data_IF_427971202077
#
_entry.id   IF_427971202077
#
_cell.length_a   1.000
_cell.length_b   1.000
_cell.length_c   1.000
_cell.angle_alpha   90.00
_cell.angle_beta   90.00
_cell.angle_gamma   90.00
#
_symmetry.space_group_name_H-M   'P 1'
#
loop_
_entity.id
_entity.type
_entity.pdbx_description
1 polymer ?
#
# COMPACT_ATOMS: atom_id res chain seq x y z
N UNK A 1 16.62 3.78 19.29
CA UNK A 1 15.92 3.11 18.10
C UNK A 1 17.43 2.69 17.18
N UNK A 2 16.56 1.61 16.35
CA UNK A 2 17.58 1.30 15.45
C UNK A 2 18.05 2.27 14.40
N UNK A 3 19.41 2.34 14.02
CA UNK A 3 19.43 2.90 12.46
C UNK A 3 18.58 3.13 10.79
N UNK A 4 17.91 1.85 11.42
CA UNK A 4 16.97 1.48 10.00
C UNK A 4 15.50 2.26 10.26
N UNK A 5 14.90 1.90 11.98
CA UNK A 5 14.08 2.78 12.34
C UNK A 5 14.10 4.56 12.04
N UNK A 6 15.42 4.80 12.30
CA UNK A 6 15.49 6.12 12.38
C UNK A 6 15.39 7.15 10.63
N UNK A 7 16.18 6.49 10.23
CA UNK A 7 15.75 6.36 8.58
C UNK A 7 14.65 6.29 8.00
N UNK A 8 13.62 5.13 8.28
CA UNK A 8 11.99 5.30 7.99
C UNK A 8 11.46 6.28 8.97
N UNK A 9 12.07 6.89 10.03
CA UNK A 9 11.21 7.90 10.98
C UNK A 9 11.39 9.25 10.14
N UNK A 10 12.58 9.41 9.80
CA UNK A 10 12.66 10.84 9.11
C UNK A 10 12.00 10.56 7.69
N UNK A 11 12.14 9.43 6.76
CA UNK A 11 11.17 9.27 5.99
C UNK A 11 9.60 9.57 5.89
N UNK A 12 9.19 9.30 6.88
CA UNK A 12 7.65 9.00 7.29
C UNK A 12 7.52 10.57 7.69
N UNK A 13 7.90 11.47 8.48
CA UNK A 13 8.08 13.13 8.69
C UNK A 13 8.78 14.11 7.33
N UNK A 14 8.74 13.24 6.00
CA UNK A 14 8.44 14.15 5.16
C UNK A 14 7.70 15.03 4.75
N UNK A 15 7.62 16.28 4.61
CA UNK A 15 6.70 17.20 4.08
C UNK A 15 5.63 17.14 3.06
N UNK A 16 4.48 17.03 3.38
CA UNK A 16 3.63 16.89 2.16
C UNK A 16 2.16 18.27 2.52
N UNK A 17 1.99 18.12 1.31
CA UNK A 17 1.01 19.67 1.02
C UNK A 17 -0.12 19.52 2.11
N UNK A 18 -0.35 20.94 2.89
CA UNK A 18 -0.99 20.96 4.05
C UNK A 18 -2.28 20.17 3.52
N UNK A 19 -3.19 20.60 2.39
CA UNK A 19 -3.86 19.68 2.03
C UNK A 19 -4.09 18.27 2.09
N UNK A 20 -2.84 17.60 2.06
CA UNK A 20 -2.69 16.34 2.35
C UNK A 20 -2.96 15.93 4.12
N UNK A 21 -2.37 16.76 4.21
CA UNK A 21 -2.45 16.70 6.48
C UNK A 21 -3.82 16.83 6.49
N UNK A 22 -4.31 18.12 6.28
CA UNK A 22 -6.00 18.10 6.68
C UNK A 22 -6.52 17.06 5.73
N UNK A 23 -6.78 16.45 5.22
CA UNK A 23 -7.66 15.45 4.67
C UNK A 23 -7.20 14.33 5.48
N UNK A 24 -5.94 13.73 5.54
CA UNK A 24 -5.48 12.48 6.45
C UNK A 24 -6.36 13.14 7.93
N UNK A 25 -6.14 13.73 8.32
CA UNK A 25 -7.02 14.48 9.73
C UNK A 25 -8.40 14.04 9.36
N UNK A 26 -9.13 14.93 8.63
CA UNK A 26 -10.63 14.55 8.31
C UNK A 26 -10.97 12.70 7.97
N UNK A 27 -10.58 12.31 7.88
CA UNK A 27 -10.53 11.13 7.40
C UNK A 27 -9.93 10.35 8.53
N UNK A 28 -9.17 10.62 9.03
CA UNK A 28 -9.06 9.92 10.58
C UNK A 28 -10.93 9.80 11.59
N UNK A 29 -10.76 11.55 11.72
CA UNK A 29 -11.79 11.35 12.69
C UNK A 29 -12.77 10.82 12.41
N UNK A 30 -13.75 10.86 10.52
CA UNK A 30 -14.12 9.84 9.93
C UNK A 30 -14.72 8.58 10.18
N UNK A 31 -13.00 7.69 10.31
CA UNK A 31 -12.66 7.04 10.64
C UNK A 31 -12.48 6.03 11.60
N UNK A 32 -12.83 7.02 12.53
CA UNK A 32 -11.76 6.50 14.03
C UNK A 32 -10.58 6.50 13.92
N UNK A 33 -9.85 6.71 13.33
CA UNK A 33 -8.15 6.37 12.60
C UNK A 33 -7.07 6.60 14.09
N UNK A 34 -6.09 5.99 14.38
CA UNK A 34 -5.47 6.32 15.51
C UNK A 34 -3.84 7.02 14.59
N UNK A 35 -3.90 6.23 13.32
CA UNK A 35 -2.84 7.05 12.27
C UNK A 35 -2.86 6.63 11.05
N UNK A 36 -2.61 8.03 10.22
CA UNK A 36 -2.58 7.78 8.90
C UNK A 36 -1.49 7.48 8.21
N UNK A 37 -1.18 7.06 7.05
CA UNK A 37 -0.18 6.86 6.38
C UNK A 37 -0.95 7.78 4.66
N UNK A 38 -0.65 8.32 3.96
CA UNK A 38 -0.15 8.34 2.64
C UNK A 38 0.50 8.24 1.73
N UNK A 39 0.20 7.57 0.91
CA UNK A 39 1.98 6.70 0.03
C UNK A 39 0.84 7.01 -1.27
N UNK A 40 1.46 6.15 -2.40
CA UNK A 40 0.92 5.45 -4.11
C UNK A 40 1.78 6.72 -4.97
N UNK A 41 0.98 7.54 -6.06
CA UNK A 41 1.53 8.21 -7.23
C UNK A 41 1.64 9.63 -7.01
N UNK A 42 0.48 10.01 -6.04
CA UNK A 42 0.54 11.49 -5.86
C UNK A 42 1.91 12.04 -4.60
N UNK A 43 1.81 11.21 -3.71
CA UNK A 43 3.40 11.27 -3.56
C UNK A 43 4.68 11.68 -4.50
N UNK A 44 4.82 11.05 -4.82
CA UNK A 44 5.89 10.54 -5.87
C UNK A 44 5.74 12.33 -6.90
N UNK A 45 4.28 12.54 -7.34
CA UNK A 45 4.48 13.49 -8.30
C UNK A 45 3.89 15.54 -8.29
N UNK A 46 3.37 14.65 -6.36
CA UNK A 46 2.72 16.54 -5.98
C UNK A 46 1.61 16.36 -6.86
N UNK A 47 0.87 16.02 -7.49
CA UNK A 47 -0.32 16.45 -8.26
C UNK A 47 -1.70 15.93 -7.64
N UNK A 48 -2.20 16.87 -6.76
CA UNK A 48 -3.38 16.87 -5.98
C UNK A 48 -4.43 16.87 -6.96
N UNK A 49 -4.66 17.14 -7.90
CA UNK A 49 -5.97 16.42 -8.75
C UNK A 49 -6.35 15.09 -9.05
N UNK A 50 -5.00 14.28 -8.68
CA UNK A 50 -5.46 13.16 -8.53
C UNK A 50 -6.07 12.42 -7.29
N UNK A 51 -6.43 11.20 -7.01
CA UNK A 51 -6.67 10.49 -6.32
C UNK A 51 -5.71 10.15 -4.99
N UNK A 52 -5.79 11.14 -4.47
CA UNK A 52 -5.07 10.68 -2.73
C UNK A 52 -5.19 9.07 -2.19
N UNK A 53 -3.91 8.58 -2.32
CA UNK A 53 -4.04 6.87 -0.97
C UNK A 53 -3.89 7.11 -0.12
N UNK A 54 -4.73 6.66 1.12
CA UNK A 54 -4.82 7.06 2.63
C UNK A 54 -4.66 5.15 2.79
N UNK A 55 -3.81 4.87 4.09
CA UNK A 55 -3.61 4.14 5.21
C UNK A 55 -4.44 4.58 6.39
N UNK A 56 -5.71 4.12 7.13
CA UNK A 56 -5.90 4.65 8.47
C UNK A 56 -6.02 3.40 8.91
N UNK A 57 -5.06 3.34 10.14
CA UNK A 57 -4.92 2.59 10.93
C UNK A 57 -5.92 2.84 12.25
N UNK A 58 -6.30 1.93 12.92
CA UNK A 58 -7.40 1.93 13.82
C UNK A 58 -7.16 1.26 15.32
N UNK A 59 -7.28 1.57 16.25
CA UNK A 59 -7.66 0.69 17.49
C UNK A 59 -8.21 -0.28 17.42
N UNK A 60 -7.73 -1.46 18.26
CA UNK A 60 -8.85 -2.52 18.76
C UNK A 60 -8.51 -3.15 17.69
N UNK A 61 -9.57 -4.30 17.22
CA UNK A 61 -10.00 -5.38 16.56
C UNK A 61 -11.09 -5.68 15.08
N UNK A 62 -10.69 -5.61 14.35
CA UNK A 62 -11.64 -5.34 12.90
C UNK A 62 -13.11 -6.32 13.55
N UNK A 63 -14.22 -4.85 13.76
CA UNK A 63 -15.47 -5.33 13.78
C UNK A 63 -15.84 -6.51 13.11
N UNK A 64 -15.66 -6.98 11.61
CA UNK A 64 -16.54 -8.25 11.02
C UNK A 64 -15.26 -9.80 11.13
N UNK A 65 -15.90 -10.79 11.24
CA UNK A 65 -15.02 -11.79 10.76
C UNK A 65 -14.14 -12.16 9.47
N UNK A 66 -15.17 -11.42 8.70
CA UNK A 66 -14.86 -11.19 6.91
C UNK A 66 -13.35 -10.02 6.98
N UNK A 67 -13.38 -8.87 8.10
CA UNK A 67 -12.50 -7.75 7.82
C UNK A 67 -11.76 -8.12 8.56
N UNK A 68 -11.30 -9.57 9.94
CA UNK A 68 -10.42 -9.85 10.30
C UNK A 68 -9.38 -10.77 9.30
N UNK A 69 -10.24 -11.66 8.41
CA UNK A 69 -9.51 -12.06 7.50
C UNK A 69 -8.91 -11.69 6.04
N UNK A 70 -9.67 -10.70 5.55
CA UNK A 70 -9.56 -10.17 4.09
C UNK A 70 -9.24 -8.40 4.45
N UNK A 71 -8.63 -8.13 5.48
CA UNK A 71 -7.81 -6.44 5.61
C UNK A 71 -7.31 -6.25 3.89
N UNK A 72 -7.42 -5.09 3.55
CA UNK A 72 -8.09 -3.97 4.37
C UNK A 72 -9.51 -3.61 3.92
N UNK A 73 -10.59 -2.60 4.81
CA UNK A 73 -11.39 -1.83 4.18
C UNK A 73 -11.37 -1.35 3.09
N UNK A 74 -11.94 -0.80 1.83
CA UNK A 74 -11.47 0.17 1.19
C UNK A 74 -12.86 1.22 0.75
N UNK A 75 -12.44 2.40 1.00
CA UNK A 75 -13.22 3.37 1.06
C UNK A 75 -13.16 4.81 0.19
N UNK A 76 -14.04 4.88 -0.76
CA UNK A 76 -13.83 6.40 -0.96
C UNK A 76 -14.71 8.01 -0.41
N UNK A 77 -13.80 8.67 0.07
CA UNK A 77 -13.70 10.01 0.80
C UNK A 77 -13.96 11.24 -0.42
N UNK A 78 -14.32 12.00 -0.10
CA UNK A 78 -14.11 13.65 -0.72
C UNK A 78 -14.16 14.24 0.44
N UNK A 79 -13.48 15.21 0.41
CA UNK A 79 -13.11 16.16 1.66
C UNK A 79 -12.78 17.72 0.99
N UNK A 80 -13.44 18.78 1.84
CA UNK A 80 -12.89 20.29 1.11
C UNK A 80 -12.09 20.46 1.98
N UNK A 81 -11.05 20.90 0.97
CA UNK A 81 -10.21 21.88 1.75
C UNK A 81 -9.81 22.86 0.72
N UNK A 82 -10.30 24.30 1.55
CA UNK A 82 -10.02 25.58 1.13
C UNK A 82 -10.95 25.64 0.22
N UNK A 83 -11.82 25.12 -0.16
CA UNK A 83 -13.50 25.25 -1.31
C UNK A 83 -13.07 24.09 -2.16
N UNK A 84 -11.57 23.61 -2.60
CA UNK A 84 -11.73 22.70 -3.38
C UNK A 84 -11.87 21.31 -2.86
N UNK A 85 -11.89 20.49 -3.68
CA UNK A 85 -12.78 19.15 -3.03
C UNK A 85 -11.19 18.11 -3.53
N UNK A 86 -11.12 17.37 -2.79
CA UNK A 86 -9.53 16.62 -2.57
C UNK A 86 -10.35 15.46 -2.68
N UNK A 87 -9.83 14.63 -3.00
CA UNK A 87 -10.59 12.79 -3.63
C UNK A 87 -9.31 11.68 -3.03
N UNK A 88 -9.96 11.23 -1.80
CA UNK A 88 -9.45 10.17 -1.79
C UNK A 88 -9.61 8.27 -1.27
N UNK A 89 -8.90 7.89 -1.78
CA UNK A 89 -8.81 6.44 -1.73
C UNK A 89 -8.46 5.43 0.07
N UNK A 90 -9.13 5.18 0.45
CA UNK A 90 -8.80 5.21 1.98
C UNK A 90 -8.83 3.24 2.40
N UNK A 91 -7.77 2.76 2.51
CA UNK A 91 -7.61 1.80 3.25
C UNK A 91 -7.69 1.43 4.76
N UNK A 92 -8.54 0.55 5.48
CA UNK A 92 -8.57 1.06 6.69
C UNK A 92 -8.38 -0.67 7.17
N UNK A 93 -7.49 -0.86 8.70
CA UNK A 93 -7.60 -1.92 9.18
C UNK A 93 -6.83 -1.43 10.59
N UNK A 94 -7.15 -2.54 11.47
CA UNK A 94 -6.39 -2.39 12.97
C UNK A 94 -5.11 -2.49 12.91
N UNK A 95 -4.20 -1.36 13.69
CA UNK A 95 -2.88 -1.18 14.00
C UNK A 95 -2.06 -2.61 14.18
N UNK A 96 -2.46 -3.73 14.79
CA UNK A 96 -2.50 -4.84 15.40
C UNK A 96 -2.55 -5.56 14.32
N UNK A 97 -3.16 -5.55 13.61
CA UNK A 97 -3.07 -6.46 11.78
C UNK A 97 -1.99 -5.68 11.22
N UNK A 98 -1.89 -4.80 11.10
CA UNK A 98 -0.72 -3.85 10.23
C UNK A 98 0.48 -4.51 10.34
N UNK A 99 1.12 -3.97 11.75
CA UNK A 99 1.87 -4.58 13.03
C UNK A 99 2.25 -5.83 12.01
N UNK A 100 1.72 -6.95 12.68
CA UNK A 100 1.17 -8.49 12.39
C UNK A 100 1.81 -8.89 10.83
N UNK A 101 1.24 -7.94 9.71
CA UNK A 101 1.02 -8.48 8.83
C UNK A 101 2.61 -7.64 8.08
N UNK A 102 2.89 -6.83 8.63
CA UNK A 102 4.48 -5.71 8.31
C UNK A 102 5.37 -7.31 8.70
N UNK A 103 4.96 -7.76 9.74
CA UNK A 103 6.23 -8.54 10.53
C UNK A 103 6.09 -10.03 9.75
N UNK A 104 5.13 -10.01 8.45
CA UNK A 104 5.54 -11.51 7.83
C UNK A 104 4.21 -12.31 9.20
N UNK A 105 3.78 -12.30 9.40
CA UNK A 105 3.27 -12.76 10.28
C UNK A 105 0.96 -13.55 9.91
N UNK A 106 1.42 -13.21 8.89
CA UNK A 106 0.35 -13.21 7.74
C UNK A 106 0.15 -13.97 6.16
N UNK A 107 -0.72 -14.78 5.91
CA UNK A 107 -0.15 -15.20 4.60
C UNK A 107 -0.48 -14.27 3.29
N UNK A 108 -0.11 -13.13 3.45
CA UNK A 108 -0.32 -12.19 2.23
C UNK A 108 0.81 -11.25 1.92
N UNK A 109 1.53 -11.03 1.12
CA UNK A 109 2.33 -10.18 0.76
C UNK A 109 2.33 -8.03 0.59
N UNK A 110 1.21 -8.11 0.66
CA UNK A 110 0.40 -6.43 0.82
C UNK A 110 1.26 -5.60 1.50
N UNK A 111 1.00 -5.85 2.54
CA UNK A 111 1.42 -4.60 3.63
C UNK A 111 3.27 -4.49 3.90
N UNK A 112 4.15 -5.52 3.63
CA UNK A 112 4.98 -5.33 3.98
C UNK A 112 6.05 -5.00 2.13
N UNK A 113 5.41 -5.61 1.24
CA UNK A 113 5.64 -5.35 -0.40
C UNK A 113 5.26 -3.61 -0.52
N UNK A 114 4.04 -2.69 0.02
CA UNK A 114 3.52 -1.55 -0.03
C UNK A 114 4.56 -0.83 0.78
N UNK A 115 4.63 -0.96 2.09
CA UNK A 115 5.25 -0.41 3.08
C UNK A 115 6.50 -0.34 3.06
N UNK A 116 7.59 -0.96 2.30
CA UNK A 116 8.71 -1.00 1.64
C UNK A 116 9.22 0.01 1.11
N UNK A 117 7.91 0.51 0.37
CA UNK A 117 8.29 1.79 -0.74
C UNK A 117 7.71 2.97 -0.04
N UNK A 118 8.51 4.44 -0.50
CA UNK A 118 8.06 5.49 0.32
C UNK A 118 6.88 5.98 0.81
N UNK A 119 6.62 6.02 2.06
CA UNK A 119 4.82 6.48 2.65
C UNK A 119 5.12 7.89 3.34
N UNK A 120 4.12 8.42 3.96
CA UNK A 120 4.31 9.53 4.87
C UNK A 120 3.39 9.47 6.16
N UNK A 121 3.63 9.90 7.16
CA UNK A 121 2.93 9.62 8.17
C UNK A 121 2.30 11.25 8.64
N UNK A 122 1.30 10.94 7.90
CA UNK A 122 0.18 12.67 7.93
C UNK A 122 -0.31 12.95 9.11
N UNK A 123 -1.00 11.55 9.90
CA UNK A 123 -1.46 12.06 11.38
C UNK A 123 -1.15 11.31 11.92
N UNK A 124 -1.23 11.14 13.31
CA UNK A 124 -1.28 10.01 15.09
C UNK A 124 -2.20 10.45 15.76
N UNK A 125 -2.66 9.94 16.55
CA UNK A 125 -3.40 10.53 17.86
C UNK A 125 -2.77 10.03 18.73
N UNK A 126 -1.56 10.77 19.09
CA UNK A 126 -0.31 11.31 19.99
C UNK A 126 0.96 9.94 19.78
N UNK A 127 1.82 9.91 20.65
CA UNK A 127 3.30 9.88 19.88
C UNK A 127 3.15 8.06 20.37
N UNK A 128 2.49 7.58 20.54
CA UNK A 128 2.34 5.94 21.12
C UNK A 128 1.73 5.63 20.12
N UNK A 129 0.73 5.59 19.34
CA UNK A 129 0.40 5.48 17.62
C UNK A 129 1.19 5.73 16.65
N UNK A 130 1.77 7.16 16.48
CA UNK A 130 2.85 7.09 15.71
C UNK A 130 4.41 6.81 15.73
N UNK A 131 4.80 6.01 17.32
CA UNK A 131 5.99 5.38 17.32
C UNK A 131 5.74 3.63 16.93
N UNK A 132 4.42 3.20 17.18
CA UNK A 132 3.69 2.05 16.67
C UNK A 132 4.21 2.02 15.51
N UNK A 133 3.52 3.14 14.48
CA UNK A 133 3.53 2.59 13.42
C UNK A 133 5.04 2.81 12.88
N UNK A 134 5.49 3.49 12.78
CA UNK A 134 7.37 3.28 12.86
C UNK A 134 7.38 2.51 12.81
N UNK A 135 7.47 1.47 13.71
CA UNK A 135 7.56 0.51 14.38
C UNK A 135 7.55 -0.48 13.32
N UNK A 136 5.98 -0.67 12.75
CA UNK A 136 5.66 -1.22 11.66
C UNK A 136 5.89 -1.12 10.30
N UNK A 137 6.60 -0.15 9.87
CA UNK A 137 7.02 0.52 8.44
C UNK A 137 8.47 -0.40 9.03
N UNK A 138 9.02 -0.07 9.73
CA UNK A 138 10.79 -0.97 9.92
C UNK A 138 10.28 -2.67 10.09
N UNK A 139 9.17 -3.14 10.64
CA UNK A 139 9.47 -4.47 10.42
C UNK A 139 8.70 -4.86 8.83
N UNK A 140 8.28 -4.00 7.76
CA UNK A 140 7.97 -4.28 6.74
C UNK A 140 9.13 -4.13 6.03
N UNK A 141 10.28 -3.20 6.23
CA UNK A 141 11.72 -3.19 5.51
C UNK A 141 12.40 -4.36 5.71
N UNK A 142 12.26 -4.88 7.30
CA UNK A 142 13.07 -6.25 7.67
C UNK A 142 12.64 -7.16 6.72
N UNK A 143 11.29 -7.54 6.75
CA UNK A 143 10.63 -8.56 6.21
C UNK A 143 10.51 -8.76 5.03
N UNK A 144 10.42 -7.66 4.06
CA UNK A 144 10.79 -7.06 2.75
C UNK A 144 12.24 -7.73 2.24
N UNK A 145 13.00 -7.05 3.01
CA UNK A 145 14.31 -7.27 2.80
C UNK A 145 15.06 -8.73 2.87
N UNK A 146 14.33 -9.40 3.74
CA UNK A 146 14.30 -10.92 4.09
C UNK A 146 13.99 -11.64 2.70
N UNK A 147 13.45 -11.48 2.02
CA UNK A 147 12.71 -12.33 0.76
C UNK A 147 13.56 -11.54 -0.21
N UNK A 148 13.88 -10.18 0.18
CA UNK A 148 14.57 -9.86 -1.01
C UNK A 148 16.52 -10.56 -1.12
N UNK A 149 16.48 -10.65 -0.02
CA UNK A 149 17.43 -11.45 0.25
C UNK A 149 17.72 -13.18 -0.85
N UNK A 150 16.24 -13.54 -0.22
CA UNK A 150 16.23 -15.04 -0.77
C UNK A 150 15.95 -15.29 -2.28
N UNK A 151 15.38 -14.11 -2.98
CA UNK A 151 15.07 -14.06 -4.69
C UNK A 151 15.82 -13.30 -5.34
N UNK A 152 17.14 -12.46 -4.38
CA UNK A 152 18.23 -11.41 -5.16
C UNK A 152 19.10 -12.57 -5.65
N UNK A 153 20.40 -11.96 -6.26
CA UNK A 153 21.19 -12.78 -6.39
C UNK A 153 21.97 -13.36 -5.95
N UNK A 154 23.28 -13.56 -6.04
CA UNK A 154 24.29 -14.27 -5.26
C UNK A 154 25.05 -12.76 -4.67
N UNK A 155 25.51 -12.20 -5.94
CA UNK A 155 26.24 -11.21 -6.29
C UNK A 155 25.35 -9.60 -6.89
N UNK A 156 25.02 -8.28 -6.09
CA UNK A 156 24.99 -7.22 -7.09
C UNK A 156 24.40 -6.05 -6.07
N UNK A 157 23.60 -4.74 -6.55
CA UNK A 157 23.46 -3.79 -6.17
C UNK A 157 22.08 -4.17 -5.61
N UNK A 158 21.91 -2.96 -4.62
CA UNK A 158 20.88 -3.37 -3.41
C UNK A 158 19.08 -2.97 -4.92
N UNK A 159 19.45 -2.58 -6.29
CA UNK A 159 18.38 -2.43 -6.82
C UNK A 159 18.22 -3.91 -7.55
N UNK A 160 19.18 -4.76 -7.81
CA UNK A 160 19.06 -6.18 -7.73
C UNK A 160 18.32 -6.89 -7.14
N UNK A 161 19.04 -6.34 -5.99
CA UNK A 161 18.00 -7.62 -4.98
C UNK A 161 16.05 -6.92 -4.56
N UNK A 162 15.73 -5.78 -4.75
CA UNK A 162 14.45 -4.96 -4.30
C UNK A 162 13.60 -5.21 -5.66
N UNK A 163 14.58 -4.98 -7.35
CA UNK A 163 13.71 -5.92 -8.34
C UNK A 163 13.25 -7.21 -8.26
N UNK A 164 14.35 -8.09 -7.71
CA UNK A 164 13.54 -9.84 -7.54
C UNK A 164 13.07 -9.86 -6.86
N UNK A 165 12.80 -9.23 -5.36
CA UNK A 165 11.36 -9.12 -4.72
C UNK A 165 10.04 -8.95 -4.58
N UNK A 166 10.36 -7.80 -5.90
CA UNK A 166 8.91 -6.69 -6.43
C UNK A 166 8.46 -7.74 -7.33
N UNK A 167 9.20 -8.28 -8.08
CA UNK A 167 8.88 -9.28 -9.95
C UNK A 167 8.22 -10.23 -8.75
N UNK A 168 8.50 -10.73 -7.73
CA UNK A 168 8.39 -12.15 -6.96
C UNK A 168 6.93 -11.93 -6.45
N UNK A 169 6.58 -11.02 -5.69
CA UNK A 169 5.64 -10.62 -5.12
C UNK A 169 4.24 -10.03 -6.57
N UNK A 170 4.79 -9.49 -7.27
CA UNK A 170 3.80 -9.40 -8.87
C UNK A 170 3.58 -10.88 -9.35
N UNK A 171 4.30 -12.08 -9.01
CA UNK A 171 3.67 -12.92 -9.79
C UNK A 171 3.28 -13.84 -8.89
N UNK A 172 3.50 -13.50 -7.52
CA UNK A 172 2.35 -13.99 -6.23
C UNK A 172 0.74 -13.74 -5.83
N UNK A 173 0.82 -12.73 -6.41
CA UNK A 173 -0.62 -12.35 -6.46
C UNK A 173 -0.82 -11.72 -7.89
N UNK A 174 -2.57 -12.15 -7.85
CA UNK A 174 -3.52 -12.08 -8.79
C UNK A 174 -3.73 -10.27 -9.21
N UNK A 175 -2.31 -9.36 -9.22
CA UNK A 175 -2.25 -7.93 -9.99
C UNK A 175 -2.18 -7.38 -11.51
N UNK A 176 -3.07 -7.31 -11.88
CA UNK A 176 -2.77 -6.59 -13.15
C UNK A 176 -2.09 -4.92 -13.68
N UNK A 177 -1.04 -5.20 -13.22
CA UNK A 177 0.17 -3.95 -13.92
C UNK A 177 0.67 -4.15 -14.81
N UNK A 178 0.90 -3.20 -15.55
CA UNK A 178 2.22 -3.27 -16.44
C UNK A 178 3.15 -3.51 -16.70
N UNK A 179 3.71 -4.38 -17.37
CA UNK A 179 5.05 -4.91 -17.16
C UNK A 179 6.08 -3.47 -17.07
N UNK A 180 6.82 -4.39 -16.31
CA UNK A 180 7.91 -3.08 -15.68
C UNK A 180 7.87 -1.86 -14.55
N UNK A 181 6.55 -2.68 -13.92
CA UNK A 181 5.86 -1.37 -12.63
C UNK A 181 7.14 -1.09 -11.43
N UNK A 182 7.65 -2.69 -11.17
CA UNK A 182 8.81 -2.72 -10.13
C UNK A 182 10.04 -1.10 -10.84
N UNK A 183 10.63 -1.26 -12.19
CA UNK A 183 11.74 -0.48 -12.53
C UNK A 183 10.88 1.18 -12.48
N UNK A 184 9.57 1.32 -12.59
CA UNK A 184 9.39 2.75 -12.38
C UNK A 184 9.27 3.22 -10.85
N UNK A 185 9.06 2.12 -9.56
CA UNK A 185 9.52 2.18 -8.31
C UNK A 185 10.61 2.28 -7.60
N UNK A 186 11.45 1.48 -8.51
CA UNK A 186 12.63 1.78 -7.93
C UNK A 186 13.60 3.16 -8.92
N UNK A 187 12.95 3.27 -10.48
CA UNK A 187 13.62 4.14 -10.65
C UNK A 187 13.33 5.42 -10.24
N UNK A 188 12.25 5.63 -9.18
CA UNK A 188 11.85 7.21 -8.58
C UNK A 188 12.58 7.57 -7.25
N UNK A 189 13.22 7.03 -6.58
CA UNK A 189 14.44 7.15 -5.99
C UNK A 189 15.26 5.63 -5.31
N UNK A 190 16.02 5.23 -6.18
CA UNK A 190 17.32 4.70 -6.29
C UNK A 190 17.88 4.74 -4.61
N UNK A 191 18.67 6.23 -4.32
CA UNK A 191 19.13 6.42 -3.16
C UNK A 191 18.33 5.84 -1.76
N UNK A 192 17.38 5.86 -1.82
CA UNK A 192 16.57 5.33 -0.67
C UNK A 192 16.53 4.21 -0.98
N UNK A 193 16.72 2.88 -1.76
CA UNK A 193 16.54 1.61 -2.08
C UNK A 193 18.12 0.85 -1.51
N UNK A 194 19.30 1.76 -2.35
CA UNK A 194 20.33 1.67 -1.84
C UNK A 194 20.84 1.95 -0.31
N UNK A 195 20.28 2.66 0.30
CA UNK A 195 20.18 3.08 1.28
C UNK A 195 19.72 2.15 2.45
N UNK A 196 18.65 1.53 2.18
CA UNK A 196 17.26 0.72 2.98
C UNK A 196 17.81 -0.89 3.10
N UNK A 197 18.42 -1.38 2.10
CA UNK A 197 18.51 -2.41 1.90
C UNK A 197 19.71 -3.17 2.69
N UNK A 198 20.52 -2.33 2.48
CA UNK A 198 21.84 -2.99 3.95
C UNK A 198 21.81 -2.61 5.75
N UNK A 199 20.82 -1.08 5.86
CA UNK A 199 20.05 -0.72 7.04
C UNK A 199 18.83 -1.57 7.07
N UNK A 200 18.22 -2.53 6.23
CA UNK A 200 17.10 -3.49 6.38
C UNK A 200 17.75 -5.04 7.26
N UNK A 201 18.60 -5.32 6.02
CA UNK A 201 19.48 -6.44 6.80
C UNK A 201 20.11 -6.51 7.55
N UNK A 202 20.70 -5.38 8.36
CA UNK A 202 21.42 -5.37 9.56
C UNK A 202 20.48 -5.66 10.97
N UNK A 203 19.77 -4.93 10.53
CA UNK A 203 18.24 -4.77 11.57
C UNK A 203 17.78 -6.35 11.61
N UNK A 204 17.76 -7.14 10.51
CA UNK A 204 16.70 -8.38 10.69
C UNK A 204 17.73 -9.39 10.87
N UNK A 205 18.91 -9.04 10.85
CA UNK A 205 19.99 -9.99 11.59
C UNK A 205 20.47 -11.26 10.12
N UNK A 206 20.13 -9.96 9.24
CA UNK A 206 21.09 -10.67 8.12
C UNK A 206 22.71 -10.39 7.68
N UNK A 207 23.67 -10.99 7.76
CA UNK A 207 24.75 -10.94 7.57
C UNK A 207 24.59 -11.04 6.39
N UNK A 208 25.60 -9.94 5.67
CA UNK A 208 25.87 -9.55 4.26
C UNK A 208 27.64 -9.13 3.89
N UNK A 209 28.53 -9.72 2.83
CA UNK A 209 29.10 -8.93 2.58
C UNK A 209 28.74 -7.36 1.64
N UNK A 210 29.67 -6.43 1.75
CA UNK A 210 29.50 -5.06 0.84
C UNK A 210 31.09 -4.50 0.05
N UNK A 211 31.08 -4.95 -1.07
CA UNK A 211 32.59 -4.15 -1.92
C UNK A 211 31.87 -3.07 -2.30
N UNK A 212 31.82 -1.57 -1.87
CA UNK A 212 31.07 -0.51 -2.53
C UNK A 212 29.57 -0.80 -2.60
N UNK A 213 29.27 -0.48 -3.84
CA UNK A 213 27.79 -0.91 -4.07
C UNK A 213 26.97 -2.27 -4.43
N UNK A 214 28.72 -3.82 -4.54
CA UNK A 214 27.94 -4.99 -4.77
C UNK A 214 28.06 -5.31 -3.52
N UNK A 215 27.01 -5.87 -3.00
CA UNK A 215 26.32 -6.62 -2.17
C UNK A 215 26.28 -8.20 -2.06
N UNK A 216 26.61 -9.21 -1.09
CA UNK A 216 26.15 -10.17 -1.41
C UNK A 216 25.52 -10.87 0.24
N UNK A 217 24.31 -11.25 0.30
CA UNK A 217 23.79 -11.61 1.25
C UNK A 217 24.04 -13.14 1.30
N UNK A 218 24.51 -13.01 3.25
CA UNK A 218 24.82 -14.68 4.17
C UNK A 218 24.06 -15.30 4.27
N UNK A 219 22.79 -16.19 3.75
CA UNK A 219 21.76 -16.66 3.96
C UNK A 219 22.41 -18.11 4.68
N UNK A 220 22.47 -18.81 5.83
CA UNK A 220 22.72 -19.75 6.24
C UNK A 220 21.64 -20.61 5.77
N UNK A 221 21.86 -22.28 5.36
CA UNK A 221 20.78 -23.13 4.77
C UNK A 221 19.30 -22.88 5.62
N UNK A 222 19.72 -23.10 6.70
CA UNK A 222 18.14 -23.32 7.54
C UNK A 222 17.54 -22.00 7.21
N UNK A 223 18.19 -21.05 7.34
CA UNK A 223 17.41 -19.73 7.12
C UNK A 223 16.66 -19.39 5.57
N UNK A 224 17.52 -19.72 4.43
CA UNK A 224 16.84 -20.23 3.41
C UNK A 224 15.65 -21.24 3.12
N UNK A 225 15.86 -22.45 3.79
CA UNK A 225 14.67 -23.26 3.99
C UNK A 225 13.72 -22.47 4.68
N UNK A 226 13.44 -21.91 5.53
CA UNK A 226 12.59 -21.23 6.26
C UNK A 226 11.75 -19.80 5.38
N UNK A 227 12.48 -19.37 4.99
CA UNK A 227 12.07 -17.92 4.08
C UNK A 227 11.87 -18.91 2.73
N UNK A 228 12.22 -19.95 2.07
CA UNK A 228 11.38 -20.42 1.01
C UNK A 228 9.97 -21.32 1.36
N UNK A 229 9.98 -21.87 2.92
CA UNK A 229 8.99 -22.70 2.99
C UNK A 229 7.89 -21.26 3.36
N UNK A 230 8.65 -20.44 3.90
CA UNK A 230 7.49 -19.05 3.81
C UNK A 230 7.04 -18.24 2.73
N UNK A 231 7.57 -18.43 1.57
CA UNK A 231 7.16 -17.72 0.46
C UNK A 231 6.27 -18.25 -0.17
N UNK A 232 6.46 -20.18 0.03
CA UNK A 232 5.88 -20.56 -0.57
C UNK A 232 3.95 -20.71 -0.57
N UNK A 233 4.28 -21.07 0.93
CA UNK A 233 3.05 -20.91 1.51
C UNK A 233 2.27 -18.86 1.43
N UNK A 234 2.66 -17.94 1.09
CA UNK A 234 2.32 -16.70 0.61
C UNK A 234 2.29 -16.77 -0.72
N UNK A 235 3.14 -17.51 -1.79
CA UNK A 235 2.83 -17.85 -3.01
C UNK A 235 1.05 -17.88 -3.44
N UNK A 236 1.41 -19.58 -2.55
CA UNK A 236 -0.27 -20.31 -2.51
C UNK A 236 -1.65 -19.83 -1.99
N UNK A 237 -1.60 -19.15 -1.48
CA UNK A 237 -2.62 -18.04 -0.42
C UNK A 237 -2.51 -16.56 -1.42
N UNK A 238 -1.71 -15.76 -1.78
CA UNK A 238 -1.59 -14.40 -2.32
C UNK A 238 -3.05 -14.83 -3.45
N UNK A 239 -3.10 -15.91 -4.74
CA UNK A 239 -4.25 -15.65 -5.47
C UNK A 239 -5.72 -15.76 -5.12
N UNK A 240 -5.49 -16.91 -3.98
CA UNK A 240 -6.88 -17.18 -3.33
C UNK A 240 -7.40 -15.47 -2.43
N UNK A 241 -6.53 -15.16 -2.02
CA UNK A 241 -6.78 -13.91 -1.12
C UNK A 241 -6.78 -12.51 -1.76
N UNK A 242 -6.25 -12.41 -2.93
CA UNK A 242 -6.49 -11.47 -3.62
C UNK A 242 -8.32 -11.46 -4.37
N UNK A 243 -8.51 -12.73 -5.07
CA UNK A 243 -9.80 -12.97 -5.55
C UNK A 243 -10.57 -12.82 -4.21
N UNK A 244 -10.55 -13.23 -3.20
CA UNK A 244 -11.59 -12.82 -1.92
C UNK A 244 -11.65 -11.61 -2.12
N UNK A 245 -10.51 -10.78 -1.67
CA UNK A 245 -10.71 -9.38 -1.50
C UNK A 245 -11.26 -8.73 -2.81
N UNK A 246 -11.42 -8.98 -3.80
CA UNK A 246 -11.93 -8.37 -4.91
C UNK A 246 -13.40 -8.61 -4.89
N UNK A 247 -13.45 -9.85 -4.57
CA UNK A 247 -15.50 -10.06 -4.12
C UNK A 247 -15.66 -9.32 -2.77
N UNK A 248 -14.55 -9.47 -1.81
CA UNK A 248 -15.11 -8.20 -0.96
C UNK A 248 -15.58 -6.96 -1.08
N UNK A 249 -14.75 -6.29 -2.01
CA UNK A 249 -14.74 -5.18 -2.11
C UNK A 249 -16.01 -4.57 -3.06
N UNK A 250 -15.85 -5.54 -3.92
CA UNK A 250 -17.26 -5.66 -4.68
C UNK A 250 -18.83 -5.47 -4.38
N UNK A 251 -18.58 -5.44 -2.44
CA UNK A 251 -20.01 -6.10 -1.73
C UNK A 251 -19.60 -4.62 -0.87
N UNK A 252 -18.33 -4.27 -0.35
CA UNK A 252 -17.79 -3.71 0.78
C UNK A 252 -17.33 -2.32 0.36
N UNK A 253 -17.12 -1.96 -0.73
CA UNK A 253 -16.80 -0.46 -1.24
C UNK A 253 -17.94 0.68 -1.11
N UNK A 254 -17.52 1.06 -0.04
CA UNK A 254 -18.52 2.49 0.35
C UNK A 254 -17.87 3.75 -0.55
N UNK A 255 -18.99 4.26 -1.24
CA UNK A 255 -18.44 4.99 -1.87
C UNK A 255 -18.28 4.15 -3.33
N UNK A 256 -18.38 3.30 -3.99
CA UNK A 256 -18.05 2.69 -5.25
C UNK A 256 -18.75 3.59 -6.24
N UNK A 257 -19.88 3.89 -5.97
CA UNK A 257 -20.60 4.82 -7.04
C UNK A 257 -19.97 5.95 -7.48
N UNK A 258 -19.80 6.74 -6.49
CA UNK A 258 -18.93 8.11 -6.37
C UNK A 258 -17.85 7.95 -7.50
N UNK A 259 -16.90 7.11 -6.56
CA UNK A 259 -15.40 6.76 -7.37
C UNK A 259 -15.86 6.40 -9.00
N UNK A 260 -16.70 5.30 -9.46
CA UNK A 260 -16.99 5.21 -10.70
C UNK A 260 -17.63 5.95 -11.53
N UNK A 261 -18.47 7.32 -11.33
CA UNK A 261 -18.40 8.48 -11.37
C UNK A 261 -17.62 9.79 -11.51
N UNK A 262 -16.45 9.81 -10.69
CA UNK A 262 -15.73 10.26 -11.02
C UNK A 262 -14.60 9.85 -11.90
N UNK A 263 -14.39 8.50 -12.11
CA UNK A 263 -13.21 8.01 -13.15
C UNK A 263 -13.87 8.19 -14.30
N UNK A 264 -14.84 7.96 -15.09
CA UNK A 264 -15.45 8.07 -15.85
C UNK A 264 -15.53 9.59 -16.47
N UNK A 265 -16.65 10.63 -15.42
CA UNK A 265 -15.73 11.78 -15.78
C UNK A 265 -14.60 12.37 -16.28
N UNK A 266 -13.54 11.77 -15.07
CA UNK A 266 -11.93 12.20 -15.45
C UNK A 266 -11.41 11.30 -17.17
N UNK A 267 -12.04 10.48 -17.68
CA UNK A 267 -11.25 10.38 -18.44
C UNK A 267 -12.59 10.55 -19.59
N UNK A 268 -13.51 10.83 -19.77
CA UNK A 268 -14.41 11.11 -21.03
C UNK A 268 -15.25 12.37 -20.57
N UNK A 269 -15.01 13.09 -19.61
CA UNK A 269 -15.66 14.88 -19.53
C UNK A 269 -17.09 14.66 -19.29
N UNK A 270 -17.24 12.94 -19.14
CA UNK A 270 -18.73 12.37 -18.94
C UNK A 270 -19.80 12.88 -17.56
N UNK A 271 -20.60 13.70 -17.46
CA UNK A 271 -21.06 13.72 -15.87
C UNK A 271 -21.78 13.00 -15.61
N UNK A 272 -21.43 12.10 -14.28
CA UNK A 272 -22.51 10.54 -14.05
C UNK A 272 -23.52 11.10 -12.63
N UNK A 273 -24.44 11.96 -12.63
CA UNK A 273 -25.87 11.70 -11.93
C UNK A 273 -25.18 10.30 -10.46
N UNK A 274 -25.00 10.73 -9.68
CA UNK A 274 -24.82 9.71 -8.57
C UNK A 274 -26.32 10.00 -7.81
N UNK A 275 -27.16 9.08 -7.83
CA UNK A 275 -28.17 9.08 -7.54
C UNK A 275 -28.30 8.35 -6.12
N UNK A 276 -29.20 8.39 -5.19
CA UNK A 276 -29.45 7.83 -3.69
C UNK A 276 -29.50 6.25 -4.21
N UNK A 277 -30.29 5.65 -5.67
CA UNK A 277 -30.56 4.50 -5.63
C UNK A 277 -28.96 3.91 -6.26
N UNK A 278 -28.27 4.46 -7.28
CA UNK A 278 -27.32 4.16 -7.60
C UNK A 278 -26.04 3.88 -6.55
N UNK A 279 -26.15 4.85 -5.60
CA UNK A 279 -25.21 4.56 -4.58
C UNK A 279 -25.48 3.25 -3.68
N UNK A 280 -26.92 2.68 -3.33
CA UNK A 280 -27.24 1.80 -2.76
C UNK A 280 -26.85 0.28 -3.53
N UNK A 281 -27.54 0.59 -4.38
CA UNK A 281 -27.20 -0.90 -5.87
C UNK A 281 -25.94 -0.48 -6.76
N UNK A 282 -24.84 -0.23 -6.22
CA UNK A 282 -23.84 -0.19 -7.61
C UNK A 282 -23.38 -1.37 -8.83
N UNK A 283 -24.04 -2.33 -8.47
CA UNK A 283 -23.93 -3.49 -9.07
C UNK A 283 -25.48 -3.32 -10.29
N UNK A 284 -26.23 -3.17 -9.80
CA UNK A 284 -27.64 -3.15 -10.65
C UNK A 284 -27.60 -1.54 -11.28
N UNK A 285 -26.65 -0.35 -11.20
CA UNK A 285 -26.89 0.30 -11.99
C UNK A 285 -25.67 0.79 -12.69
N UNK A 286 -24.81 -0.03 -12.84
CA UNK A 286 -24.00 -0.50 -13.65
C UNK A 286 -23.76 -0.32 -15.17
N UNK A 287 -25.03 -1.29 -15.67
CA UNK A 287 -25.44 -1.85 -16.85
C UNK A 287 -26.11 -0.27 -17.59
N UNK A 288 -26.75 0.39 -16.47
CA UNK A 288 -27.29 1.92 -17.24
C UNK A 288 -26.32 3.10 -17.29
N UNK A 289 -24.96 2.99 -16.88
CA UNK A 289 -24.11 3.70 -16.90
C UNK A 289 -23.06 3.29 -17.92
N UNK A 290 -22.72 2.11 -18.36
CA UNK A 290 -21.99 1.70 -19.62
C UNK A 290 -22.86 2.08 -20.70
N UNK A 291 -24.24 1.64 -21.08
CA UNK A 291 -24.97 2.62 -21.51
C UNK A 291 -24.78 3.88 -22.20
N UNK A 292 -25.14 4.74 -21.19
CA UNK A 292 -24.43 6.23 -21.19
C UNK A 292 -23.47 6.11 -21.77
N UNK A 293 -22.24 6.02 -21.21
CA UNK A 293 -21.26 6.15 -21.62
C UNK A 293 -20.75 5.45 -22.81
N UNK A 294 -21.51 4.51 -22.95
CA UNK A 294 -21.37 3.87 -24.65
C UNK A 294 -21.47 4.79 -25.69
N UNK A 295 -22.97 5.60 -25.59
CA UNK A 295 -23.50 6.32 -26.73
C UNK A 295 -22.71 7.53 -26.46
N UNK A 296 -22.29 7.70 -25.56
CA UNK A 296 -21.47 9.23 -25.20
C UNK A 296 -20.38 9.34 -26.00
N UNK A 297 -19.68 8.03 -25.93
CA UNK A 297 -18.35 7.79 -26.85
C UNK A 297 -18.74 7.54 -28.08
N UNK A 298 -19.57 6.83 -28.87
CA UNK A 298 -20.39 6.75 -30.23
C UNK A 298 -20.63 7.59 -30.79
N UNK A 299 -21.19 8.73 -29.93
CA UNK A 299 -21.35 10.23 -30.54
C UNK A 299 -20.75 11.59 -30.72
N UNK A 300 -19.85 10.80 -30.49
CA UNK A 300 -18.34 11.53 -30.60
C UNK A 300 -17.95 11.31 -31.70
#
# INVERSE_FOLDING_TARGET
>A
MSALTDFLSAELDRPVPPEVEHAGRVIAGRLGGAAVLFYGSVLRTGDLSGLLDFYVLREGRARSAVGRLLWPDVSYHEVNVGGEVVRAKVATMPLDTFLRAAQGGTLDTTIWARFVQPAALVWSNGASFRQRTIEAIAEAGMTASRFAALHGPEHGDAIAFWRALFRATYSAELRVEAPGREDQILGYDQLRYKTLLPLAWRAAGIDFDQNGEDLSARLPEPLVIALATAWLRLERAGKRLNLARLMKAAFTFDGATRYAAWKIERHTGMQVMVTPFRERHPIMAAPGVLWQLWRHTVLR
#
